data_IF_704604442846
#
_entry.id   IF_704604442846
#
_cell.length_a   1.000
_cell.length_b   1.000
_cell.length_c   1.000
_cell.angle_alpha   90.00
_cell.angle_beta   90.00
_cell.angle_gamma   90.00
#
_symmetry.space_group_name_H-M   'P 1'
#
loop_
_entity.id
_entity.type
_entity.pdbx_description
1 polymer ?
#
# COMPACT_ATOMS: atom_id res chain seq x y z
N UNK A 1 -2.79 28.89 25.71
CA UNK A 1 -2.26 27.76 25.28
C UNK A 1 -2.70 26.81 24.56
N UNK A 2 -2.00 26.00 23.69
CA UNK A 2 -2.57 25.18 22.52
C UNK A 2 -2.91 24.25 23.22
N UNK A 3 -3.90 23.17 23.04
CA UNK A 3 -4.51 21.75 23.62
C UNK A 3 -3.57 20.76 23.93
N UNK A 4 -3.37 19.93 24.86
CA UNK A 4 -2.51 18.85 25.25
C UNK A 4 -2.47 17.71 24.43
N UNK A 5 -4.04 17.60 23.26
CA UNK A 5 -3.56 16.20 22.32
C UNK A 5 -2.90 16.93 20.79
N UNK A 6 -3.10 18.46 20.60
CA UNK A 6 -2.58 19.27 19.78
C UNK A 6 -0.91 19.52 19.66
N UNK A 7 -0.59 19.40 20.92
CA UNK A 7 0.90 19.84 21.07
C UNK A 7 2.04 18.11 20.89
N UNK A 8 0.89 17.33 21.44
CA UNK A 8 1.76 15.71 21.10
C UNK A 8 1.84 15.07 19.21
N UNK A 9 0.98 15.76 18.60
CA UNK A 9 1.03 15.95 16.89
C UNK A 9 2.36 16.51 16.74
N UNK A 10 2.68 17.94 17.31
CA UNK A 10 3.32 18.49 16.49
C UNK A 10 4.95 17.85 17.06
N UNK A 11 4.76 17.05 17.80
CA UNK A 11 6.32 16.13 18.72
C UNK A 11 6.47 15.16 17.46
N UNK A 12 5.17 14.68 16.98
CA UNK A 12 5.46 13.19 15.91
C UNK A 12 6.04 14.20 14.90
N UNK A 13 5.42 15.42 14.64
CA UNK A 13 5.77 15.67 12.91
C UNK A 13 7.28 16.10 13.14
N UNK A 14 7.63 16.91 13.98
CA UNK A 14 9.01 17.30 14.25
C UNK A 14 10.08 15.64 14.54
N UNK A 15 9.89 14.89 15.22
CA UNK A 15 10.32 13.30 14.38
C UNK A 15 10.58 12.95 13.50
N UNK A 16 9.14 13.02 12.74
CA UNK A 16 8.92 12.70 10.91
C UNK A 16 9.56 13.79 10.27
N UNK A 17 9.94 15.24 10.30
CA UNK A 17 10.50 16.30 9.61
C UNK A 17 10.95 15.56 8.47
N UNK A 18 12.07 15.25 8.10
CA UNK A 18 12.99 14.82 7.39
C UNK A 18 11.96 14.20 6.12
N UNK A 19 11.30 13.28 6.57
CA UNK A 19 10.91 12.11 5.77
C UNK A 19 9.59 13.11 4.91
N UNK A 20 8.73 14.01 6.19
CA UNK A 20 7.93 14.95 5.06
C UNK A 20 8.54 16.39 4.25
N UNK A 21 9.61 16.30 4.58
CA UNK A 21 10.50 17.33 3.47
C UNK A 21 10.97 16.39 2.20
N UNK A 22 11.21 15.10 2.37
CA UNK A 22 11.45 14.43 1.00
C UNK A 22 9.79 13.83 0.50
N UNK A 23 9.22 13.61 1.01
CA UNK A 23 7.91 13.59 0.19
C UNK A 23 7.39 14.44 -0.47
N UNK A 24 8.04 15.80 -0.22
CA UNK A 24 7.62 16.89 -1.10
C UNK A 24 8.43 16.99 -2.30
N UNK A 25 10.26 16.81 -2.03
CA UNK A 25 11.00 17.27 -2.83
C UNK A 25 11.66 16.09 -3.48
N UNK A 26 10.62 14.41 -3.56
CA UNK A 26 11.41 13.43 -3.98
C UNK A 26 10.72 13.16 -5.33
N UNK A 27 10.78 12.68 -6.30
CA UNK A 27 10.07 12.89 -7.87
C UNK A 27 9.15 11.62 -7.37
N UNK A 28 9.58 10.28 -6.48
CA UNK A 28 9.08 9.51 -6.09
C UNK A 28 7.35 9.40 -5.48
N UNK A 29 6.81 9.06 -6.00
CA UNK A 29 5.35 8.81 -5.00
C UNK A 29 4.97 7.12 -4.15
N UNK A 30 4.38 7.49 -2.85
CA UNK A 30 4.12 6.25 -2.33
C UNK A 30 3.05 5.31 -2.62
N UNK A 31 2.38 5.88 -3.78
CA UNK A 31 1.06 5.73 -4.21
C UNK A 31 1.19 3.88 -4.56
N UNK A 32 2.48 3.47 -5.42
CA UNK A 32 2.20 2.08 -5.46
C UNK A 32 2.28 1.54 -4.83
N UNK A 33 2.89 1.71 -3.67
CA UNK A 33 3.26 0.53 -2.33
C UNK A 33 1.93 1.08 -1.38
N UNK A 34 0.80 1.98 -1.52
CA UNK A 34 -0.60 1.81 -0.76
C UNK A 34 -1.36 1.20 -1.23
N UNK A 35 -1.26 0.99 -2.47
CA UNK A 35 -1.93 0.16 -3.75
C UNK A 35 -1.49 -1.33 -3.24
N UNK A 36 -0.37 -1.49 -3.28
CA UNK A 36 -0.39 -2.66 -3.13
C UNK A 36 -0.75 -3.35 -1.54
N UNK A 37 -0.40 -2.17 -0.75
CA UNK A 37 -0.81 -2.52 0.92
C UNK A 37 -2.46 -2.66 0.90
N UNK A 38 -3.03 -2.15 0.37
CA UNK A 38 -4.40 -1.76 0.02
C UNK A 38 -4.65 -3.45 -0.23
N UNK A 39 -4.47 -3.74 -1.56
CA UNK A 39 -4.73 -5.26 -1.80
C UNK A 39 -4.63 -6.22 -0.92
N UNK A 40 -2.86 -6.37 -0.22
CA UNK A 40 -2.80 -7.07 0.66
C UNK A 40 -4.15 -7.53 1.87
N UNK A 41 -4.17 -6.21 2.07
CA UNK A 41 -5.46 -6.01 3.45
C UNK A 41 -6.67 -6.44 2.65
N UNK A 42 -6.80 -6.31 1.61
CA UNK A 42 -8.34 -7.18 1.25
C UNK A 42 -8.04 -8.29 1.14
N UNK A 43 -7.04 -9.23 0.90
CA UNK A 43 -6.51 -10.39 0.43
C UNK A 43 -6.71 -11.14 1.79
N UNK A 44 -6.15 -10.46 2.98
CA UNK A 44 -5.81 -10.69 4.69
C UNK A 44 -7.33 -11.07 4.73
N UNK A 45 -8.48 -10.12 4.95
CA UNK A 45 -9.67 -10.20 5.15
C UNK A 45 -10.53 -11.49 4.47
N UNK A 46 -10.17 -11.96 3.67
CA UNK A 46 -10.66 -13.24 3.33
C UNK A 46 -9.52 -14.61 3.08
N UNK A 47 -9.12 -14.22 3.68
CA UNK A 47 -8.01 -15.41 4.18
C UNK A 47 -7.68 -16.39 5.79
N UNK A 48 -9.05 -15.85 6.41
CA UNK A 48 -9.33 -16.95 7.54
C UNK A 48 -8.65 -18.01 7.27
N UNK A 49 -8.28 -18.87 7.92
CA UNK A 49 -8.09 -19.77 7.85
C UNK A 49 -6.63 -20.32 7.66
N UNK A 50 -6.05 -19.17 7.03
CA UNK A 50 -4.46 -19.99 6.22
C UNK A 50 -3.69 -19.96 7.72
N UNK A 51 -3.06 -21.54 8.02
CA UNK A 51 -2.52 -21.86 9.10
C UNK A 51 -1.36 -21.64 8.84
N UNK A 52 -0.23 -21.75 7.60
CA UNK A 52 0.86 -21.36 7.47
C UNK A 52 0.82 -20.28 6.33
N UNK A 53 1.97 -18.67 6.69
CA UNK A 53 2.22 -17.33 5.99
C UNK A 53 2.50 -18.06 4.52
N UNK A 54 3.62 -18.99 4.82
CA UNK A 54 3.59 -19.25 3.17
C UNK A 54 2.82 -19.36 2.10
N UNK A 55 1.73 -20.17 2.31
CA UNK A 55 0.34 -20.09 1.49
C UNK A 55 -0.24 -18.84 1.41
N UNK A 56 -0.15 -18.34 2.87
CA UNK A 56 -0.68 -16.80 2.37
C UNK A 56 0.03 -16.21 1.49
N UNK A 57 1.14 -16.13 1.59
CA UNK A 57 1.95 -15.31 0.60
C UNK A 57 2.05 -15.69 -0.89
N UNK A 58 2.19 -17.10 -0.75
CA UNK A 58 1.66 -17.61 -2.20
C UNK A 58 0.60 -16.95 -2.69
N UNK A 59 -0.91 -17.09 -2.32
CA UNK A 59 -1.99 -16.23 -2.69
C UNK A 59 -1.88 -15.08 -3.17
N UNK A 60 -1.35 -14.38 -2.47
CA UNK A 60 -1.14 -12.67 -2.68
C UNK A 60 -0.30 -13.08 -4.10
N UNK A 61 0.82 -13.69 -4.20
CA UNK A 61 1.44 -13.52 -5.89
C UNK A 61 1.18 -14.30 -6.60
N UNK A 62 0.01 -15.37 -6.55
CA UNK A 62 -0.65 -15.44 -7.64
C UNK A 62 -1.83 -14.76 -8.03
N UNK A 63 -2.58 -14.27 -7.21
CA UNK A 63 -3.68 -12.88 -7.46
C UNK A 63 -3.12 -11.78 -7.93
N UNK A 64 -1.92 -11.21 -7.55
CA UNK A 64 -1.03 -10.14 -7.99
C UNK A 64 -0.69 -10.28 -9.70
N UNK A 65 -0.37 -11.43 -9.56
CA UNK A 65 0.12 -12.22 -11.37
C UNK A 65 -1.43 -12.08 -12.02
N UNK A 66 -2.20 -12.67 -11.69
CA UNK A 66 -3.66 -12.73 -12.42
C UNK A 66 -4.26 -11.37 -12.70
N UNK A 67 -4.18 -10.46 -11.77
CA UNK A 67 -4.86 -9.06 -11.89
C UNK A 67 -4.16 -8.10 -12.73
N UNK A 68 -2.73 -8.30 -13.07
CA UNK A 68 -1.62 -7.74 -13.85
C UNK A 68 -2.02 -8.18 -15.07
N UNK A 69 -2.19 -9.97 -15.36
CA UNK A 69 -2.45 -9.74 -16.46
C UNK A 69 -3.32 -10.02 -17.56
N UNK A 70 -4.64 -9.52 -15.96
CA UNK A 70 -6.41 -9.35 -17.19
C UNK A 70 -6.27 -7.57 -17.20
N UNK A 71 -5.32 -6.56 -16.59
CA UNK A 71 -5.24 -5.28 -16.90
C UNK A 71 -4.39 -5.44 -18.29
N UNK A 72 -3.51 -6.31 -18.78
CA UNK A 72 -2.61 -6.34 -19.72
C UNK A 72 -3.75 -6.82 -20.98
N UNK A 73 -4.62 -7.51 -20.55
CA UNK A 73 -5.48 -7.94 -22.00
C UNK A 73 -6.68 -7.39 -22.12
N UNK A 74 -6.99 -6.73 -20.99
CA UNK A 74 -8.06 -5.37 -21.06
C UNK A 74 -7.26 -4.15 -22.19
N UNK A 75 -6.49 -3.67 -21.89
CA UNK A 75 -5.97 -2.72 -22.74
C UNK A 75 -5.69 -3.48 -23.93
N UNK A 76 -4.98 -4.78 -24.52
CA UNK A 76 -4.92 -5.19 -25.52
C UNK A 76 -6.21 -5.24 -26.53
N UNK A 77 -7.72 -5.58 -25.76
CA UNK A 77 -9.12 -5.54 -26.66
C UNK A 77 -9.28 -3.96 -26.90
N UNK A 78 -8.90 -3.14 -26.13
CA UNK A 78 -9.37 -1.42 -26.10
C UNK A 78 -8.48 -0.61 -27.41
N UNK A 79 -7.63 -0.78 -27.05
CA UNK A 79 -6.38 -0.70 -28.01
C UNK A 79 -6.10 -1.46 -29.64
N UNK A 80 -6.77 -2.49 -29.53
CA UNK A 80 -6.42 -3.28 -30.75
C UNK A 80 -7.07 -2.80 -31.96
#
# INVERSE_FOLDING_TARGET
>A
SLPEWFRKKFDIFKTYQNGIYQAFTTPYSNGITEAINNHIKVIKRIAYGYRRFSYFRLRILIIQHHSQWQKKNVKKVVNG
#
